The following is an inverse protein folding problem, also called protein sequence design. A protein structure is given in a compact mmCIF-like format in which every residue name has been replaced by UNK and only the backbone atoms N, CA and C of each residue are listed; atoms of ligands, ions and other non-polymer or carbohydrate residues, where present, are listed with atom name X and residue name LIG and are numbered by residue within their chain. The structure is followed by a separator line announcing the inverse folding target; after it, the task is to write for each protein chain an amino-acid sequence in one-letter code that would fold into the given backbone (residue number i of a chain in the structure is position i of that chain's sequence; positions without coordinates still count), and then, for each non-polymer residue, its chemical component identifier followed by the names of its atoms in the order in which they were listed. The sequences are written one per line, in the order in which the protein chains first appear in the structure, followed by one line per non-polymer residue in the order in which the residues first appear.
data_IF_057346505352
#
_entry.id   IF_057346505352
#
_cell.length_a   1.000
_cell.length_b   1.000
_cell.length_c   1.000
_cell.angle_alpha   90.00
_cell.angle_beta   90.00
_cell.angle_gamma   90.00
#
_symmetry.space_group_name_H-M   'P 1'
#
loop_
_entity.id
_entity.type
_entity.pdbx_description
1 polymer ?
#
# COMPACT_ATOMS: atom_id res chain seq x y z
N UNK A 1 3.04 -1.14 19.41
CA UNK A 1 2.13 -1.98 19.89
C UNK A 1 2.85 -3.56 20.34
N UNK A 2 4.32 -3.60 19.59
CA UNK A 2 4.98 -4.64 20.52
C UNK A 2 5.77 -4.79 21.36
N UNK A 3 6.30 -3.65 21.61
CA UNK A 3 7.08 -3.28 23.22
C UNK A 3 6.10 -3.64 24.17
N UNK A 4 6.27 -4.74 24.61
CA UNK A 4 5.97 -4.70 26.46
C UNK A 4 5.61 -3.73 27.13
N UNK A 5 6.78 -2.38 26.94
CA UNK A 5 6.98 -1.83 28.20
C UNK A 5 6.27 -0.38 28.05
N UNK A 6 5.61 -0.22 26.76
CA UNK A 6 4.43 0.66 26.82
C UNK A 6 2.90 0.74 26.83
N UNK A 7 2.20 1.45 28.19
CA UNK A 7 0.39 1.45 28.29
C UNK A 7 -0.37 0.99 27.15
N UNK A 8 -1.21 0.58 27.40
CA UNK A 8 -2.15 0.61 26.89
C UNK A 8 -2.31 2.18 25.84
N UNK A 9 -2.54 2.89 26.80
CA UNK A 9 -3.02 4.28 26.20
C UNK A 9 -1.77 4.80 25.54
N UNK A 10 -0.94 5.24 25.39
CA UNK A 10 0.09 5.54 24.38
C UNK A 10 0.61 4.71 23.58
N UNK A 11 -0.17 3.58 23.43
CA UNK A 11 -0.08 2.65 21.81
C UNK A 11 -1.53 2.75 21.47
N UNK A 12 -2.69 3.57 22.15
CA UNK A 12 -4.22 3.85 21.34
C UNK A 12 -3.60 5.75 20.37
N UNK A 13 -2.73 6.33 21.11
CA UNK A 13 -2.41 7.59 20.80
C UNK A 13 -1.72 7.22 19.82
N UNK A 14 -0.58 6.49 19.55
CA UNK A 14 0.40 6.55 18.24
C UNK A 14 -0.41 5.46 16.97
N UNK A 15 -1.34 5.34 17.80
CA UNK A 15 -2.06 4.25 16.44
C UNK A 15 -3.16 5.42 15.92
N UNK A 16 -3.54 6.36 16.64
CA UNK A 16 -4.45 7.57 16.22
C UNK A 16 -3.85 8.42 15.33
N UNK A 17 -2.06 8.61 15.45
CA UNK A 17 -1.79 9.93 15.41
C UNK A 17 -1.28 9.12 14.06
N UNK A 18 -0.74 7.66 13.73
CA UNK A 18 0.06 7.47 12.85
C UNK A 18 -1.10 7.46 11.40
N UNK A 19 -2.75 6.78 12.24
CA UNK A 19 -3.90 6.99 11.22
C UNK A 19 -3.91 8.70 10.73
N UNK A 20 -4.10 9.48 11.51
CA UNK A 20 -4.19 10.95 10.86
C UNK A 20 -3.34 11.38 9.78
N UNK A 21 -1.54 11.17 10.24
CA UNK A 21 -0.76 11.08 9.36
C UNK A 21 -1.12 10.81 8.05
N UNK A 22 -0.88 9.18 7.93
CA UNK A 22 -1.54 8.71 6.87
C UNK A 22 -2.31 9.30 6.15
N UNK A 23 -3.46 8.88 6.51
CA UNK A 23 -4.31 10.22 5.84
C UNK A 23 -4.49 11.62 5.38
N UNK A 24 -3.56 12.23 6.07
CA UNK A 24 -3.08 13.63 5.61
C UNK A 24 -2.41 13.25 4.60
N UNK A 25 -1.27 12.75 4.31
CA UNK A 25 -0.09 12.57 3.44
C UNK A 25 -1.06 11.85 2.28
N UNK A 26 -1.54 11.20 2.42
CA UNK A 26 -2.92 10.55 1.45
C UNK A 26 -3.66 11.28 0.53
N UNK A 27 -4.19 12.70 1.05
CA UNK A 27 -4.75 13.90 0.25
C UNK A 27 -3.70 14.48 -0.61
N UNK A 28 -2.65 14.74 0.44
CA UNK A 28 -1.70 15.51 -0.62
C UNK A 28 -1.30 15.06 -1.37
N UNK A 29 -0.92 13.56 -1.33
CA UNK A 29 -0.42 13.02 -2.65
C UNK A 29 -1.78 13.07 -3.74
N UNK A 30 -2.71 12.86 -3.51
CA UNK A 30 -3.80 13.06 -4.62
C UNK A 30 -3.95 14.10 -5.05
N UNK A 31 -3.43 15.23 -4.67
CA UNK A 31 -3.73 16.46 -4.92
C UNK A 31 -2.85 16.94 -6.09
N UNK A 32 -1.55 16.07 -5.82
CA UNK A 32 -0.70 16.34 -6.87
C UNK A 32 1.15 16.80 -5.90
N UNK A 33 1.13 16.69 -4.76
CA UNK A 33 2.24 17.18 -3.41
C UNK A 33 2.94 15.75 -3.41
N UNK A 34 2.76 14.71 -3.77
CA UNK A 34 3.91 13.32 -3.94
C UNK A 34 4.65 13.92 -4.43
N UNK A 35 5.57 13.17 -3.95
CA UNK A 35 7.16 13.28 -4.33
C UNK A 35 8.14 12.09 -5.49
N UNK A 36 7.57 10.93 -5.61
CA UNK A 36 7.93 10.23 -6.07
C UNK A 36 8.17 10.33 -7.66
N UNK A 37 6.64 10.41 -8.41
CA UNK A 37 6.74 11.36 -9.39
C UNK A 37 7.71 12.59 -10.37
N UNK A 38 8.29 13.23 -9.55
CA UNK A 38 8.46 13.96 -9.56
C UNK A 38 10.18 13.95 -9.32
N UNK A 39 10.84 12.54 -8.15
CA UNK A 39 12.32 12.24 -8.09
C UNK A 39 12.28 11.63 -9.83
N UNK A 40 11.43 10.40 -10.05
CA UNK A 40 11.29 9.92 -11.37
C UNK A 40 11.53 10.89 -12.29
N UNK A 41 10.98 12.22 -12.55
CA UNK A 41 10.93 12.87 -13.36
C UNK A 41 12.54 13.65 -13.68
N UNK A 42 13.44 13.76 -12.84
CA UNK A 42 14.54 14.24 -12.19
C UNK A 42 15.40 12.64 -12.40
N UNK A 43 15.01 11.41 -12.54
CA UNK A 43 15.94 10.93 -12.91
C UNK A 43 16.25 10.76 -13.95
N UNK A 44 15.04 10.82 -15.09
CA UNK A 44 15.05 10.88 -16.44
C UNK A 44 15.74 11.60 -16.81
N UNK A 45 15.18 12.38 -16.40
CA UNK A 45 16.07 14.29 -17.06
C UNK A 45 17.81 14.16 -16.51
N UNK A 46 18.08 13.65 -15.89
CA UNK A 46 19.65 13.44 -15.24
C UNK A 46 20.52 12.51 -16.26
N UNK A 47 19.57 11.47 -16.33
CA UNK A 47 20.09 10.42 -17.43
C UNK A 47 20.13 11.07 -19.49
N UNK A 48 19.30 11.82 -19.71
CA UNK A 48 19.03 12.66 -20.57
C UNK A 48 20.45 13.70 -20.69
N UNK A 49 20.60 14.19 -19.89
CA UNK A 49 21.79 15.03 -19.87
C UNK A 49 23.10 15.01 -19.38
N UNK A 50 23.34 13.39 -18.77
CA UNK A 50 24.63 13.01 -18.48
C UNK A 50 24.22 13.50 -17.03
N UNK A 51 24.07 14.15 -16.10
CA UNK A 51 24.12 14.29 -15.13
C UNK A 51 23.73 13.12 -14.17
N UNK A 52 25.22 12.92 -13.29
CA UNK A 52 25.12 11.61 -12.50
C UNK A 52 24.49 12.49 -10.88
N UNK A 53 23.44 11.62 -10.52
CA UNK A 53 23.52 11.97 -8.98
C UNK A 53 22.81 10.75 -7.93
N UNK A 54 23.77 10.64 -6.69
CA UNK A 54 23.67 9.22 -6.52
C UNK A 54 22.46 9.29 -5.72
N UNK A 55 21.69 10.77 -5.29
CA UNK A 55 20.36 10.62 -4.73
C UNK A 55 19.49 9.51 -5.57
N UNK A 56 19.80 10.05 -7.07
CA UNK A 56 18.75 9.46 -7.91
C UNK A 56 18.76 8.42 -8.31
N UNK A 57 20.07 7.67 -8.17
CA UNK A 57 20.36 6.20 -8.51
C UNK A 57 20.27 5.34 -7.29
N UNK A 58 19.85 6.11 -6.04
CA UNK A 58 19.80 5.69 -4.86
C UNK A 58 18.40 5.07 -4.91
N UNK A 59 17.51 6.41 -5.35
CA UNK A 59 15.98 6.54 -5.50
C UNK A 59 15.35 5.10 -6.42
N UNK A 60 15.80 5.27 -7.57
CA UNK A 60 15.09 4.27 -8.59
C UNK A 60 15.62 2.70 -8.53
N UNK A 61 16.34 2.64 -7.59
CA UNK A 61 17.51 1.36 -7.45
C UNK A 61 16.19 0.51 -6.29
N UNK A 62 15.66 1.26 -5.44
CA UNK A 62 14.84 0.61 -4.00
C UNK A 62 13.98 0.12 -4.63
N UNK A 63 13.57 -0.97 -3.41
CA UNK A 63 12.48 -2.33 -3.99
C UNK A 63 11.44 -1.69 -3.64
N UNK A 64 10.73 -2.09 -3.83
CA UNK A 64 9.04 -1.96 -3.37
C UNK A 64 8.28 -2.89 -3.10
N UNK A 65 9.19 -3.54 -1.50
CA UNK A 65 8.56 -4.50 -0.83
C UNK A 65 7.13 -4.82 -0.70
N UNK A 66 6.41 -3.88 -0.91
CA UNK A 66 5.27 -3.62 -0.17
C UNK A 66 4.52 -2.83 -1.32
N UNK A 67 3.62 -3.70 -2.44
CA UNK A 67 2.94 -2.45 -3.54
C UNK A 67 1.54 -3.14 -2.95
N UNK A 68 0.71 -1.76 -2.77
CA UNK A 68 -0.64 -2.02 -2.29
C UNK A 68 -1.42 -1.08 -3.20
N UNK A 69 -2.87 -1.58 -3.03
CA UNK A 69 -3.68 -0.61 -3.35
C UNK A 69 -5.07 -0.81 -3.29
N UNK A 70 -5.88 0.25 -3.16
CA UNK A 70 -7.40 -0.05 -2.72
C UNK A 70 -7.96 0.15 -3.93
N UNK A 71 -9.22 -1.00 -3.77
CA UNK A 71 -10.45 -0.95 -5.03
C UNK A 71 -10.99 0.23 -4.24
N UNK A 72 -11.59 1.16 -5.02
CA UNK A 72 -12.29 2.13 -4.88
C UNK A 72 -14.17 1.47 -5.54
N UNK A 73 -14.82 2.23 -4.22
CA UNK A 73 -16.21 2.08 -4.55
C UNK A 73 -16.99 2.48 -5.99
N UNK A 74 -17.72 1.37 -6.90
CA UNK A 74 -17.82 1.75 -8.02
C UNK A 74 -19.10 2.84 -8.26
N UNK A 75 -19.36 3.59 -9.15
CA UNK A 75 -20.55 4.04 -9.75
C UNK A 75 -21.39 2.90 -9.91
N UNK A 76 -22.81 2.97 -9.25
CA UNK A 76 -23.73 1.95 -9.44
C UNK A 76 -23.92 0.49 -8.87
N UNK A 77 -22.89 0.42 -7.81
CA UNK A 77 -22.81 -0.80 -7.12
C UNK A 77 -23.22 -0.77 -6.69
N UNK A 78 -24.04 -2.29 -5.70
CA UNK A 78 -25.18 -2.45 -5.30
C UNK A 78 -24.71 -2.05 -3.92
N UNK A 79 -26.03 -1.53 -2.98
CA UNK A 79 -25.84 -1.61 -1.53
C UNK A 79 -25.22 -3.05 -1.09
N UNK A 80 -24.21 -3.06 -0.31
CA UNK A 80 -23.36 -4.58 0.23
C UNK A 80 -23.78 -4.67 1.22
N UNK A 81 -24.49 -3.38 2.06
CA UNK A 81 -24.95 -3.79 3.76
C UNK A 81 -26.15 -4.42 3.88
N UNK A 82 -27.23 -3.71 2.46
CA UNK A 82 -28.94 -4.72 2.23
C UNK A 82 -28.61 -6.28 1.42
N UNK A 83 -27.42 -5.98 0.77
CA UNK A 83 -27.25 -7.05 0.29
C UNK A 83 -26.01 -7.49 0.26
N UNK A 84 -25.01 -8.25 1.24
CA UNK A 84 -24.09 -8.66 1.58
C UNK A 84 -23.61 -9.73 0.59
N UNK A 85 -24.20 -10.29 0.16
CA UNK A 85 -24.01 -11.57 -0.65
C UNK A 85 -23.74 -11.27 -2.35
N UNK A 86 -23.94 -10.22 -2.45
CA UNK A 86 -23.70 -9.22 -3.66
C UNK A 86 -22.02 -8.76 -3.63
N UNK A 87 -21.30 -9.01 -2.45
CA UNK A 87 -20.02 -8.39 -2.17
C UNK A 87 -18.64 -9.28 -2.99
N UNK A 88 -17.69 -8.46 -3.57
CA UNK A 88 -16.89 -8.64 -4.38
C UNK A 88 -15.60 -8.40 -3.94
N UNK A 89 -14.66 -9.11 -4.29
CA UNK A 89 -12.91 -8.89 -3.70
C UNK A 89 -12.58 -7.74 -4.43
N UNK A 90 -13.06 -6.86 -4.87
CA UNK A 90 -11.62 -5.75 -5.78
C UNK A 90 -11.11 -6.61 -7.07
N UNK A 91 -9.56 -5.88 -7.32
CA UNK A 91 -8.88 -6.45 -8.15
C UNK A 91 -7.95 -7.04 -7.20
N UNK A 92 -6.64 -7.59 -8.62
CA UNK A 92 -5.86 -7.85 -8.03
C UNK A 92 -4.33 -7.71 -8.86
N UNK A 93 -3.33 -7.94 -8.07
CA UNK A 93 -2.03 -7.70 -8.81
C UNK A 93 -0.41 -8.19 -7.92
N UNK A 94 0.27 -8.66 -9.03
CA UNK A 94 1.52 -9.48 -8.53
C UNK A 94 2.39 -8.52 -7.64
N UNK A 95 3.38 -9.12 -6.88
CA UNK A 95 3.95 -8.45 -6.41
C UNK A 95 5.08 -7.26 -7.33
N UNK A 96 5.45 -6.29 -7.06
CA UNK A 96 6.36 -5.48 -7.26
C UNK A 96 7.38 -5.45 -7.73
N UNK A 97 8.40 -6.58 -6.71
CA UNK A 97 9.39 -7.18 -6.62
C UNK A 97 9.48 -8.71 -6.06
N UNK A 98 10.67 -9.53 -6.72
CA UNK A 98 10.65 -10.56 -6.40
C UNK A 98 10.56 -11.40 -4.93
N UNK A 99 10.95 -9.98 -4.04
CA UNK A 99 10.69 -10.58 -2.40
C UNK A 99 9.83 -9.62 -1.42
N UNK A 100 8.73 -9.24 -2.92
CA UNK A 100 7.92 -8.41 -2.06
C UNK A 100 6.15 -9.30 -2.14
N UNK A 101 5.36 -8.34 -1.85
CA UNK A 101 4.03 -8.78 -2.03
C UNK A 101 3.21 -7.49 -2.73
N UNK A 102 2.09 -8.02 -3.44
CA UNK A 102 1.70 -7.26 -3.64
C UNK A 102 -0.03 -7.86 -3.08
N UNK A 103 -0.81 -6.52 -2.40
CA UNK A 103 -1.91 -6.53 -1.71
C UNK A 103 -2.71 -5.61 -2.29
N UNK A 104 -3.99 -6.47 -2.89
CA UNK A 104 -4.94 -5.31 -2.99
C UNK A 104 -6.65 -5.41 -1.70
N UNK A 105 -7.11 -4.48 -1.41
CA UNK A 105 -8.16 -4.40 -0.16
C UNK A 105 -9.19 -3.75 -0.70
N UNK A 106 -10.25 -4.08 -0.31
CA UNK A 106 -11.68 -3.34 -0.82
C UNK A 106 -12.88 -3.39 0.99
N UNK A 107 -13.22 -2.04 0.95
CA UNK A 107 -14.57 -2.52 1.97
C UNK A 107 -15.86 -2.77 1.41
N UNK A 108 -15.86 -3.96 1.95
CA UNK A 108 -17.48 -4.19 1.38
C UNK A 108 -18.23 -3.89 2.08
N UNK A 109 -19.30 -2.94 2.41
CA UNK A 109 -19.55 -2.83 3.59
C UNK A 109 -19.44 -2.32 4.43
N UNK A 110 -20.18 -2.54 5.35
CA UNK A 110 -19.71 -2.36 7.06
C UNK A 110 -19.66 -3.47 7.89
N UNK A 111 -19.70 -4.53 6.67
CA UNK A 111 -19.25 -6.00 7.21
C UNK A 111 -18.21 -6.34 6.91
N UNK A 112 -17.41 -6.63 6.52
CA UNK A 112 -16.01 -7.26 5.68
C UNK A 112 -15.37 -6.27 5.32
N UNK A 113 -13.94 -6.95 4.73
CA UNK A 113 -12.71 -6.21 4.26
C UNK A 113 -12.35 -7.58 3.58
N UNK A 114 -12.40 -7.47 2.16
CA UNK A 114 -11.63 -8.42 1.11
C UNK A 114 -10.13 -7.92 0.79
N UNK A 115 -9.16 -9.19 1.11
CA UNK A 115 -8.43 -8.61 0.28
C UNK A 115 -7.68 -9.54 -0.17
N UNK A 116 -7.17 -9.80 -1.02
CA UNK A 116 -5.96 -9.89 -2.22
C UNK A 116 -4.44 -10.06 -2.07
N UNK A 117 -3.89 -11.07 -1.46
CA UNK A 117 -2.46 -11.15 -1.32
C UNK A 117 -1.38 -11.60 -1.87
N UNK A 118 -0.46 -11.49 -2.81
CA UNK A 118 0.39 -12.19 -3.62
C UNK A 118 1.40 -12.15 -3.69
N UNK A 119 2.14 -13.33 -3.65
CA UNK A 119 3.83 -13.35 -3.32
C UNK A 119 4.41 -14.36 -4.49
N UNK A 120 5.11 -14.24 -4.53
CA UNK A 120 6.26 -15.34 -5.18
C UNK A 120 6.48 -16.34 -4.20
N UNK A 121 6.63 -17.71 -4.79
CA UNK A 121 6.85 -18.56 -4.45
C UNK A 121 8.23 -19.24 -4.05
N UNK A 122 8.90 -18.40 -5.37
CA UNK A 122 10.78 -18.66 -5.31
C UNK A 122 11.37 -17.73 -3.91
N UNK A 123 10.71 -16.91 -3.78
CA UNK A 123 10.94 -16.15 -2.53
C UNK A 123 11.24 -16.30 -1.09
N UNK A 124 12.39 -17.03 -0.63
CA UNK A 124 12.60 -17.31 0.56
C UNK A 124 11.87 -16.51 1.85
N UNK A 125 11.49 -15.38 1.64
CA UNK A 125 11.33 -14.41 3.02
C UNK A 125 9.36 -14.17 2.87
N UNK A 126 9.09 -14.60 1.86
CA UNK A 126 7.64 -14.46 1.85
C UNK A 126 6.66 -15.72 1.75
N UNK A 127 5.32 -15.61 2.37
CA UNK A 127 4.72 -16.68 2.38
C UNK A 127 2.81 -15.99 2.18
N UNK A 128 2.74 -16.26 1.30
CA UNK A 128 1.05 -16.13 1.17
C UNK A 128 0.21 -16.98 2.18
N UNK A 129 0.41 -18.41 2.52
CA UNK A 129 -0.15 -19.18 3.28
C UNK A 129 0.22 -19.32 4.22
N UNK A 130 0.75 -18.46 5.31
CA UNK A 130 1.33 -17.96 6.74
C UNK A 130 -0.44 -17.82 7.40
N UNK A 131 -0.59 -19.04 8.73
CA UNK A 131 -1.82 -18.57 9.39
C UNK A 131 -2.21 -17.43 9.92
N UNK A 132 -1.33 -16.27 9.60
CA UNK A 132 -1.50 -15.14 10.66
C UNK A 132 -2.47 -14.03 9.86
N UNK A 133 -3.46 -14.23 8.69
CA UNK A 133 -4.37 -14.04 8.75
C UNK A 133 -5.44 -14.88 8.32
#
# INVERSE_FOLDING_TARGET
MINTENNSEERLKLLKEAGEVHTFHSKECLTGKGVDRHLLVLHIISKVTGINSPLLDYYIAQPWELSTSQTPNVTRQIDEDEHPDASWFGGGFQAACKNGYGISYRFAGNHSICINIVSYKSAENTHMHSPGF
#
